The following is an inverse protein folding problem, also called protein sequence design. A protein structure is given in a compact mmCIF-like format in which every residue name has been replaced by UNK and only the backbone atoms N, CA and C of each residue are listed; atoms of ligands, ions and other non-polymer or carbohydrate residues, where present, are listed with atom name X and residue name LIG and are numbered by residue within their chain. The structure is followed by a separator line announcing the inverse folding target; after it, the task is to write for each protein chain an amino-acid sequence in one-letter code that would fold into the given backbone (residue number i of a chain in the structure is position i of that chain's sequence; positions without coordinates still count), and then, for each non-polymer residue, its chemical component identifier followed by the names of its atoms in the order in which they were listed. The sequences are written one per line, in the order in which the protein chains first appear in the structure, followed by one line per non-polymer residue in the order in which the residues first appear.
data_IF_578663817228
#
_entry.id   IF_578663817228
#
_cell.length_a   1.000
_cell.length_b   1.000
_cell.length_c   1.000
_cell.angle_alpha   90.00
_cell.angle_beta   90.00
_cell.angle_gamma   90.00
#
_symmetry.space_group_name_H-M   'P 1'
#
loop_
_entity.id
_entity.type
_entity.pdbx_description
1 polymer ?
#
# COMPACT_ATOMS: atom_id res chain seq x y z
N UNK A 1 42.37 -36.01 -15.76
CA UNK A 1 43.48 -36.79 -14.52
C UNK A 1 43.86 -36.29 -13.12
N UNK A 2 43.21 -36.95 -12.21
CA UNK A 2 42.92 -36.95 -10.37
C UNK A 2 42.67 -36.20 -10.17
N UNK A 3 41.12 -36.83 -9.74
CA UNK A 3 40.96 -37.61 -7.95
C UNK A 3 41.04 -36.77 -7.04
N UNK A 4 39.42 -36.60 -6.66
CA UNK A 4 38.95 -37.64 -5.85
C UNK A 4 39.39 -37.63 -4.46
N UNK A 5 38.70 -37.39 -3.52
CA UNK A 5 38.97 -37.38 -2.24
C UNK A 5 37.39 -37.23 -1.15
N UNK A 6 36.68 -38.27 -1.13
CA UNK A 6 35.65 -38.72 -0.16
C UNK A 6 36.03 -38.39 0.99
N UNK A 7 35.35 -37.78 1.65
CA UNK A 7 35.80 -38.12 3.14
C UNK A 7 34.28 -38.56 4.24
N UNK A 8 33.66 -39.21 4.48
CA UNK A 8 32.66 -39.98 5.61
C UNK A 8 33.35 -39.64 6.89
N UNK A 9 32.41 -38.96 7.72
CA UNK A 9 32.32 -39.07 9.47
C UNK A 9 31.12 -39.68 9.66
N UNK A 10 31.54 -40.88 10.46
CA UNK A 10 30.05 -41.14 11.21
C UNK A 10 30.37 -40.96 12.56
N UNK A 11 29.42 -40.29 13.27
CA UNK A 11 29.33 -40.82 14.07
C UNK A 11 28.28 -40.96 14.99
N UNK A 12 28.02 -41.84 16.27
CA UNK A 12 27.71 -42.48 16.59
C UNK A 12 26.62 -42.30 17.70
N UNK A 13 25.79 -43.19 17.97
CA UNK A 13 24.18 -43.06 18.22
C UNK A 13 24.62 -43.60 19.68
N UNK A 14 24.12 -43.32 21.02
CA UNK A 14 24.21 -43.81 22.50
C UNK A 14 22.81 -43.65 22.85
N UNK A 15 22.44 -44.78 22.65
CA UNK A 15 21.02 -45.13 23.41
C UNK A 15 21.38 -45.41 25.06
N UNK A 16 20.66 -45.01 25.78
CA UNK A 16 20.52 -45.23 27.15
C UNK A 16 19.53 -45.73 27.67
N UNK A 17 19.14 -47.19 28.28
CA UNK A 17 18.11 -47.96 28.51
C UNK A 17 18.19 -47.69 30.03
N UNK A 18 17.34 -47.11 30.86
CA UNK A 18 17.67 -47.51 32.07
C UNK A 18 16.09 -48.53 32.52
N UNK A 19 16.08 -49.06 33.23
CA UNK A 19 15.23 -50.37 33.57
C UNK A 19 14.39 -50.39 34.83
N UNK A 20 13.21 -50.82 34.56
CA UNK A 20 12.17 -50.84 36.08
C UNK A 20 12.60 -50.95 37.22
N UNK A 21 12.02 -50.69 38.55
CA UNK A 21 11.81 -50.78 39.79
C UNK A 21 10.55 -50.53 40.62
N UNK A 22 9.10 -51.64 40.46
CA UNK A 22 8.26 -51.07 41.67
C UNK A 22 8.21 -51.35 42.73
N UNK A 23 6.95 -50.57 43.38
CA UNK A 23 6.86 -50.79 44.55
C UNK A 23 5.90 -49.91 45.21
N UNK A 24 4.65 -50.11 45.43
CA UNK A 24 3.46 -49.54 45.64
C UNK A 24 3.15 -48.83 47.30
N UNK A 25 2.52 -48.21 47.52
CA UNK A 25 1.76 -48.19 48.30
C UNK A 25 0.67 -46.51 48.52
N UNK A 26 -0.92 -46.70 48.25
CA UNK A 26 -1.66 -45.63 48.43
C UNK A 26 -1.75 -45.02 49.73
N UNK A 27 -2.65 -44.10 50.22
CA UNK A 27 -3.22 -42.40 49.59
C UNK A 27 -2.57 -41.40 50.96
N UNK A 28 -2.25 -40.76 50.88
CA UNK A 28 -2.90 -39.46 51.39
C UNK A 28 -3.28 -37.88 50.86
N UNK A 29 -4.29 -37.67 50.72
CA UNK A 29 -4.96 -36.59 50.71
C UNK A 29 -4.31 -34.95 51.36
N UNK A 30 -3.40 -34.62 50.09
CA UNK A 30 -2.93 -32.94 50.39
C UNK A 30 -3.79 -32.21 49.77
N UNK A 31 -4.70 -31.43 50.02
CA UNK A 31 -4.84 -29.97 49.10
C UNK A 31 -3.55 -29.03 48.54
N UNK A 32 -3.98 -29.12 47.29
CA UNK A 32 -2.88 -28.70 46.48
C UNK A 32 -3.34 -27.03 45.97
N UNK A 33 -3.02 -26.20 46.84
CA UNK A 33 -3.40 -25.01 46.48
C UNK A 33 -2.61 -24.57 45.02
N UNK A 34 -4.05 -24.42 44.21
CA UNK A 34 -3.72 -24.32 42.45
C UNK A 34 -3.11 -22.69 42.24
N UNK A 35 -2.08 -22.40 42.69
CA UNK A 35 -1.03 -21.35 42.05
C UNK A 35 -1.37 -20.92 40.93
N UNK A 36 -2.43 -19.94 40.72
CA UNK A 36 -2.96 -19.31 39.05
C UNK A 36 -1.30 -19.00 39.19
N UNK A 37 -0.74 -19.16 38.22
CA UNK A 37 0.60 -18.45 37.19
C UNK A 37 0.07 -17.41 36.88
N UNK A 38 -0.14 -16.32 37.36
CA UNK A 38 -0.49 -15.02 36.40
C UNK A 38 1.01 -15.04 35.03
N UNK A 39 0.29 -15.39 34.24
CA UNK A 39 1.02 -14.89 33.10
C UNK A 39 0.92 -13.38 33.32
N UNK A 40 2.37 -13.15 33.54
CA UNK A 40 2.74 -11.36 33.49
C UNK A 40 2.90 -11.64 31.89
N UNK A 41 1.98 -10.30 31.73
CA UNK A 41 2.36 -9.46 30.47
C UNK A 41 3.49 -8.73 30.66
N UNK A 42 4.40 -9.04 29.55
CA UNK A 42 5.53 -8.57 30.02
C UNK A 42 5.17 -7.49 28.95
N UNK A 43 5.33 -5.87 29.76
CA UNK A 43 4.66 -5.29 29.29
C UNK A 43 6.06 -4.26 27.76
N UNK A 44 5.30 -4.19 26.70
CA UNK A 44 6.37 -3.78 25.82
C UNK A 44 7.20 -2.71 26.29
N UNK A 45 8.40 -2.90 26.13
CA UNK A 45 9.18 -1.57 26.81
C UNK A 45 8.56 -0.71 25.34
N UNK A 46 8.90 0.84 25.84
CA UNK A 46 8.58 1.24 25.05
C UNK A 46 9.88 2.35 24.38
N UNK A 47 9.33 2.17 22.91
CA UNK A 47 10.77 2.44 21.92
C UNK A 47 11.35 3.30 22.92
N UNK A 48 12.88 3.42 22.24
CA UNK A 48 13.61 4.82 22.82
C UNK A 48 12.67 5.81 21.63
N UNK A 49 12.58 6.08 20.28
CA UNK A 49 12.23 6.86 19.23
C UNK A 49 11.27 5.80 18.22
N UNK A 50 10.21 7.02 17.78
CA UNK A 50 9.47 5.99 16.96
C UNK A 50 9.63 6.38 15.77
N UNK A 51 9.62 5.27 14.89
CA UNK A 51 9.70 5.73 13.18
C UNK A 51 8.54 5.52 12.18
N UNK A 52 8.05 6.99 12.01
CA UNK A 52 7.21 6.91 10.63
C UNK A 52 7.36 6.57 9.46
N UNK A 53 6.93 5.38 8.55
CA UNK A 53 7.36 5.37 7.21
C UNK A 53 6.35 5.56 6.50
N UNK A 54 6.85 6.03 4.98
CA UNK A 54 5.78 6.10 3.94
C UNK A 54 6.47 5.87 2.70
N UNK A 55 5.29 5.63 2.15
CA UNK A 55 6.17 4.77 0.70
C UNK A 55 6.40 5.43 -0.46
N UNK A 56 7.08 5.20 -1.59
CA UNK A 56 7.57 5.95 -2.60
C UNK A 56 6.93 6.19 -3.22
N UNK A 57 5.27 6.42 -3.43
CA UNK A 57 3.94 6.84 -4.17
C UNK A 57 4.25 7.96 -4.94
N UNK A 58 4.83 8.76 -4.32
CA UNK A 58 5.15 10.56 -5.03
C UNK A 58 7.20 10.48 -5.44
N UNK A 59 7.39 11.22 -6.01
CA UNK A 59 8.43 12.04 -6.02
C UNK A 59 9.33 11.86 -4.36
N UNK A 60 10.15 10.83 -4.07
CA UNK A 60 10.69 10.84 -2.87
C UNK A 60 11.44 11.58 -2.23
N UNK A 61 12.55 12.68 -3.01
CA UNK A 61 12.87 14.06 -2.62
C UNK A 61 11.72 14.70 -2.09
N UNK A 62 10.89 15.35 -3.14
CA UNK A 62 9.41 15.79 -2.25
C UNK A 62 8.64 15.60 -0.88
N UNK A 63 8.76 14.09 -0.93
CA UNK A 63 7.84 13.55 0.14
C UNK A 63 8.75 13.25 1.57
N UNK A 64 10.38 13.73 0.88
CA UNK A 64 10.70 13.62 2.47
C UNK A 64 11.03 14.87 3.04
N UNK A 65 10.66 16.20 2.49
CA UNK A 65 10.96 17.51 3.25
C UNK A 65 8.99 17.42 3.58
N UNK A 66 7.96 16.95 3.17
CA UNK A 66 6.78 16.99 3.22
C UNK A 66 6.44 16.40 4.39
N UNK A 67 7.34 15.43 5.08
CA UNK A 67 7.07 14.66 6.34
C UNK A 67 7.42 15.22 7.57
N UNK A 68 8.51 15.90 7.42
CA UNK A 68 9.12 16.48 8.16
C UNK A 68 8.26 17.48 9.27
N UNK A 69 7.11 18.06 8.91
CA UNK A 69 6.52 18.90 10.11
C UNK A 69 5.61 18.02 10.91
N UNK A 70 4.71 16.66 10.90
CA UNK A 70 4.21 15.71 10.84
C UNK A 70 5.23 14.99 11.99
N UNK A 71 5.99 14.63 11.47
CA UNK A 71 7.22 13.96 12.62
C UNK A 71 7.39 15.13 13.83
N UNK A 72 7.57 16.29 13.22
CA UNK A 72 7.41 17.35 14.78
C UNK A 72 6.69 17.55 15.31
N UNK A 73 5.53 17.54 14.81
CA UNK A 73 4.17 17.67 15.48
C UNK A 73 4.03 16.75 16.03
N UNK A 74 4.29 15.38 15.71
CA UNK A 74 3.78 14.20 16.46
C UNK A 74 4.87 13.95 18.11
N UNK A 75 6.41 14.55 17.40
CA UNK A 75 7.29 14.43 18.88
C UNK A 75 6.99 15.01 19.99
N UNK A 76 6.39 16.59 19.39
CA UNK A 76 5.58 17.26 20.52
C UNK A 76 4.26 16.67 21.18
N UNK A 77 3.42 16.72 20.48
CA UNK A 77 2.69 15.81 20.77
C UNK A 77 2.37 14.54 22.41
N UNK A 78 3.61 13.56 21.34
CA UNK A 78 3.83 12.44 22.30
C UNK A 78 4.64 12.49 23.03
N UNK A 79 5.72 13.41 23.47
CA UNK A 79 6.81 13.54 24.34
C UNK A 79 7.68 12.91 24.00
N UNK A 80 7.73 11.97 22.83
CA UNK A 80 9.11 11.43 22.56
C UNK A 80 9.76 11.84 20.65
N UNK A 81 10.83 11.43 20.81
CA UNK A 81 11.51 11.53 19.17
C UNK A 81 10.47 10.71 18.41
N UNK A 82 10.03 11.06 17.49
CA UNK A 82 9.23 10.53 16.05
C UNK A 82 9.99 10.96 14.95
N UNK A 83 10.77 10.12 14.02
CA UNK A 83 11.47 10.23 12.96
C UNK A 83 10.72 9.67 11.28
N UNK A 84 10.41 10.91 10.66
CA UNK A 84 9.82 10.30 9.54
C UNK A 84 11.13 10.31 8.57
N UNK A 85 10.94 8.69 7.57
CA UNK A 85 11.37 8.31 6.54
C UNK A 85 10.58 7.71 5.38
N UNK A 86 10.78 7.78 3.98
CA UNK A 86 10.72 7.35 3.18
C UNK A 86 11.28 5.94 2.48
N UNK A 87 10.79 4.72 2.12
CA UNK A 87 11.46 3.74 2.29
C UNK A 87 11.84 3.60 0.76
N UNK A 88 12.63 2.88 0.16
CA UNK A 88 12.56 2.75 -1.23
C UNK A 88 11.96 2.12 -2.54
N UNK A 89 11.07 1.43 -1.84
CA UNK A 89 9.87 0.33 -2.56
C UNK A 89 8.78 0.64 -1.21
N UNK A 90 7.80 -0.19 -1.98
CA UNK A 90 6.57 -0.23 -1.31
C UNK A 90 6.36 -1.23 -0.51
N UNK A 91 7.15 -2.75 -0.21
CA UNK A 91 7.49 -3.38 0.27
C UNK A 91 8.77 -3.16 1.76
N UNK A 92 9.33 -2.06 0.46
CA UNK A 92 10.20 -1.98 2.17
C UNK A 92 9.68 -1.34 3.65
N UNK A 93 8.64 -0.53 3.42
CA UNK A 93 7.90 -0.20 4.26
C UNK A 93 6.90 -1.41 5.10
N UNK A 94 6.84 -2.46 4.91
CA UNK A 94 6.06 -3.88 5.64
C UNK A 94 6.95 -4.20 6.30
N UNK A 95 8.07 -4.39 5.78
CA UNK A 95 9.67 -5.10 6.02
C UNK A 95 10.24 -4.47 7.12
N UNK A 96 10.05 -2.89 7.06
CA UNK A 96 10.64 -2.03 7.99
C UNK A 96 9.68 -2.44 9.34
N UNK A 97 8.04 -2.20 9.12
CA UNK A 97 7.30 -2.36 10.64
C UNK A 97 7.63 -3.99 11.42
N UNK A 98 7.68 -4.82 10.04
CA UNK A 98 8.09 -6.38 10.56
C UNK A 98 9.25 -6.99 11.22
N UNK A 99 10.06 -5.75 10.65
CA UNK A 99 11.75 -5.99 11.68
C UNK A 99 11.84 -4.95 13.05
N UNK A 100 10.91 -4.20 13.35
CA UNK A 100 10.39 -3.35 14.32
C UNK A 100 11.68 -1.91 13.49
N UNK A 101 11.68 -1.65 12.24
CA UNK A 101 12.85 -0.37 12.26
C UNK A 101 11.37 0.58 11.90
N UNK A 102 10.27 0.54 11.34
CA UNK A 102 9.67 1.34 11.50
C UNK A 102 8.28 0.70 12.50
N UNK A 103 7.51 2.14 12.99
CA UNK A 103 6.43 2.13 14.13
C UNK A 103 5.00 2.46 13.76
N UNK A 104 5.20 3.01 12.88
CA UNK A 104 3.64 3.94 12.25
C UNK A 104 4.83 3.87 10.16
N UNK A 105 3.14 3.23 9.91
CA UNK A 105 2.94 3.22 8.22
C UNK A 105 2.22 3.93 7.95
N UNK A 106 2.32 4.51 7.36
CA UNK A 106 1.80 5.20 5.73
C UNK A 106 1.13 4.62 4.72
N UNK A 107 0.02 3.36 4.68
CA UNK A 107 0.04 2.01 4.09
C UNK A 107 -0.90 2.05 3.02
N UNK A 108 -0.58 2.27 1.85
CA UNK A 108 -1.30 1.82 0.55
C UNK A 108 -2.51 0.36 0.71
N UNK A 109 -3.11 0.41 0.38
CA UNK A 109 -3.88 -0.83 0.50
C UNK A 109 -3.51 -2.37 0.51
N UNK A 110 -2.75 -2.61 -0.03
CA UNK A 110 -1.50 -4.17 -0.29
C UNK A 110 -0.72 -3.75 0.77
N UNK A 111 -0.36 -3.10 1.16
CA UNK A 111 0.78 -2.67 2.26
C UNK A 111 -0.26 -3.03 3.68
N UNK A 112 -1.31 -2.48 3.81
CA UNK A 112 -2.19 -2.63 5.12
C UNK A 112 -2.40 -4.11 5.16
N UNK A 113 -2.91 -4.82 4.23
CA UNK A 113 -2.79 -6.55 4.09
C UNK A 113 -1.32 -7.04 4.39
N UNK A 114 -0.04 -6.47 3.94
CA UNK A 114 0.58 -7.20 4.45
C UNK A 114 1.10 -7.01 5.79
N UNK A 115 1.07 -5.33 6.19
CA UNK A 115 1.53 -5.33 7.67
C UNK A 115 0.58 -6.36 8.78
N UNK A 116 -0.54 -6.30 8.54
CA UNK A 116 -1.41 -7.11 9.10
C UNK A 116 -0.96 -8.45 9.19
N UNK A 117 -0.34 -9.18 8.10
CA UNK A 117 -0.34 -10.43 7.71
C UNK A 117 0.81 -11.01 8.26
N UNK A 118 2.21 -10.11 8.34
CA UNK A 118 3.68 -10.32 8.18
C UNK A 118 4.08 -9.45 9.20
N UNK A 119 3.50 -8.35 9.90
CA UNK A 119 4.18 -7.09 10.97
C UNK A 119 3.38 -7.04 12.24
N UNK A 120 2.52 -8.37 11.89
CA UNK A 120 1.03 -8.18 13.42
C UNK A 120 0.97 -6.59 13.36
N UNK A 121 0.81 -5.89 12.61
CA UNK A 121 0.63 -3.95 12.25
C UNK A 121 -1.45 -4.34 12.72
N UNK A 122 -1.67 -3.23 13.54
CA UNK A 122 -2.89 -2.71 13.64
C UNK A 122 -3.20 -1.61 12.91
N UNK A 123 -4.28 -1.88 12.29
CA UNK A 123 -4.52 -0.58 11.42
C UNK A 123 -5.64 0.08 12.21
N UNK A 124 -4.97 1.39 12.53
CA UNK A 124 -5.62 2.60 13.44
C UNK A 124 -6.63 3.87 12.89
N UNK A 125 -6.25 3.88 11.50
CA UNK A 125 -7.11 4.90 10.74
C UNK A 125 -6.70 4.68 9.17
N UNK A 126 -8.34 5.21 8.94
CA UNK A 126 -8.06 5.24 7.34
C UNK A 126 -8.14 6.43 6.57
N UNK A 127 -7.68 6.95 5.56
CA UNK A 127 -7.05 8.40 4.94
C UNK A 127 -8.56 8.32 4.10
N UNK A 128 -9.12 9.77 4.40
CA UNK A 128 -10.03 10.62 3.55
C UNK A 128 -9.30 11.20 2.81
N UNK A 129 -10.28 10.88 1.21
CA UNK A 129 -9.69 11.76 0.16
C UNK A 129 -10.73 12.59 -0.43
N UNK A 130 -11.01 14.09 -0.46
CA UNK A 130 -11.90 14.88 -1.03
C UNK A 130 -13.20 14.10 -1.02
N UNK A 131 -13.28 13.79 0.71
CA UNK A 131 -15.10 13.44 1.29
C UNK A 131 -14.90 11.84 0.62
N UNK A 132 -13.92 10.89 0.34
CA UNK A 132 -14.36 9.73 -0.02
C UNK A 132 -13.03 8.89 0.87
N UNK A 133 -13.76 7.28 1.29
CA UNK A 133 -12.80 6.61 1.85
C UNK A 133 -12.51 5.77 0.78
N UNK A 134 -12.91 5.75 -0.16
CA UNK A 134 -12.39 4.73 -1.79
C UNK A 134 -11.70 5.51 -2.60
N UNK A 135 -10.96 4.91 -3.53
CA UNK A 135 -10.34 5.57 -4.99
C UNK A 135 -10.51 4.22 -6.01
N UNK A 136 -9.96 4.94 -7.30
CA UNK A 136 -10.11 4.04 -8.42
C UNK A 136 -8.33 3.75 -8.85
N UNK A 137 -8.22 2.69 -9.41
CA UNK A 137 -7.03 2.89 -10.77
C UNK A 137 -7.92 3.11 -11.65
N UNK A 138 -7.03 4.31 -13.05
CA UNK A 138 -7.03 4.92 -13.83
C UNK A 138 -6.26 4.08 -14.85
N UNK A 139 -6.60 3.75 -16.24
CA UNK A 139 -5.99 3.89 -17.57
C UNK A 139 -6.01 5.28 -18.16
N UNK A 140 -4.64 5.16 -18.57
CA UNK A 140 -4.41 6.51 -19.35
C UNK A 140 -3.40 6.28 -20.79
N UNK A 141 -4.08 6.76 -22.03
CA UNK A 141 -3.03 6.49 -23.42
C UNK A 141 -3.07 7.97 -23.80
N UNK A 142 -1.94 8.07 -24.58
CA UNK A 142 -1.83 8.74 -25.92
C UNK A 142 -1.85 8.24 -27.49
N UNK A 143 -3.54 7.36 -27.32
CA UNK A 143 -3.54 6.92 -28.43
C UNK A 143 -5.01 6.64 -28.59
N UNK A 144 -6.05 7.52 -28.42
CA UNK A 144 -7.51 7.71 -27.91
C UNK A 144 -7.97 7.04 -29.19
N UNK A 145 -7.21 6.82 -30.49
CA UNK A 145 -7.79 6.42 -31.57
C UNK A 145 -8.14 4.78 -31.14
N UNK A 146 -6.86 3.83 -30.46
CA UNK A 146 -7.49 2.99 -30.26
C UNK A 146 -8.47 2.14 -29.42
N UNK A 147 -7.94 3.10 -28.23
CA UNK A 147 -9.02 2.83 -26.89
C UNK A 147 -9.80 3.47 -26.23
N UNK A 148 -10.84 4.74 -27.10
CA UNK A 148 -11.48 5.21 -26.78
C UNK A 148 -13.05 4.53 -28.26
N UNK A 149 -13.93 4.28 -27.26
CA UNK A 149 -15.31 4.57 -28.12
C UNK A 149 -16.01 5.73 -29.45
N UNK A 150 -15.69 6.76 -28.07
CA UNK A 150 -16.29 7.90 -28.60
C UNK A 150 -15.06 9.21 -28.51
N UNK A 151 -15.69 9.97 -29.29
CA UNK A 151 -14.36 11.28 -29.24
C UNK A 151 -13.95 11.27 -27.89
N UNK A 152 -12.43 11.95 -27.36
CA UNK A 152 -12.24 12.68 -26.02
C UNK A 152 -13.14 13.45 -26.00
N UNK A 153 -13.73 13.85 -24.64
CA UNK A 153 -14.54 15.43 -23.77
C UNK A 153 -13.40 15.47 -22.71
N UNK A 154 -13.47 16.96 -22.98
CA UNK A 154 -13.18 17.88 -21.67
C UNK A 154 -13.23 17.72 -20.34
N UNK A 155 -12.81 17.83 -19.39
CA UNK A 155 -12.81 17.56 -17.76
C UNK A 155 -12.16 18.26 -16.81
N UNK A 156 -12.57 19.30 -16.30
CA UNK A 156 -12.08 20.26 -15.78
C UNK A 156 -11.74 18.97 -14.12
N UNK A 157 -10.28 19.92 -13.57
CA UNK A 157 -9.94 19.81 -12.53
C UNK A 157 -9.29 20.85 -11.48
N UNK A 158 -8.88 20.89 -10.58
CA UNK A 158 -8.46 21.66 -10.30
C UNK A 158 -6.78 20.99 -9.68
N UNK A 159 -5.82 21.93 -10.23
CA UNK A 159 -4.50 21.48 -9.69
C UNK A 159 -3.89 23.33 -9.38
N UNK A 160 -2.83 22.82 -8.49
CA UNK A 160 -2.60 24.35 -7.42
C UNK A 160 -3.20 25.46 -7.67
N UNK A 161 -4.30 25.26 -7.57
CA UNK A 161 -5.71 26.12 -7.05
C UNK A 161 -6.06 27.02 -8.48
N UNK A 162 -5.63 26.35 -9.11
CA UNK A 162 -6.26 26.94 -10.96
C UNK A 162 -6.66 25.47 -11.89
N UNK A 163 -8.07 25.64 -12.82
CA UNK A 163 -8.76 24.94 -13.45
C UNK A 163 -7.93 24.57 -14.28
N UNK A 164 -7.46 23.44 -14.59
CA UNK A 164 -6.95 22.64 -15.69
C UNK A 164 -8.35 21.44 -16.61
N UNK A 165 -7.70 21.59 -17.59
CA UNK A 165 -8.78 20.56 -18.60
C UNK A 165 -8.61 19.48 -19.43
N UNK A 166 -8.52 18.44 -18.92
CA UNK A 166 -7.78 17.04 -19.57
C UNK A 166 -9.28 16.43 -20.29
N UNK A 167 -8.62 15.60 -20.83
CA UNK A 167 -9.31 14.75 -21.80
C UNK A 167 -9.58 13.29 -21.36
N UNK A 168 -11.08 12.75 -21.87
CA UNK A 168 -11.33 11.61 -21.13
C UNK A 168 -11.81 11.31 -22.17
N UNK A 169 -12.69 9.72 -22.24
CA UNK A 169 -13.52 8.77 -22.85
C UNK A 169 -14.12 7.84 -22.04
N UNK A 170 -15.10 7.04 -23.00
CA UNK A 170 -16.03 6.16 -22.88
C UNK A 170 -16.57 6.03 -21.69
N UNK A 171 -17.10 7.65 -20.98
CA UNK A 171 -17.64 7.61 -19.72
C UNK A 171 -16.54 7.85 -18.58
N UNK A 172 -15.88 8.13 -18.84
CA UNK A 172 -14.58 8.78 -17.64
C UNK A 172 -14.56 10.05 -17.12
N UNK A 173 -15.16 11.02 -17.67
CA UNK A 173 -15.31 12.17 -17.41
C UNK A 173 -16.56 12.71 -16.55
N UNK A 174 -15.76 11.85 -15.24
CA UNK A 174 -16.40 12.56 -14.14
C UNK A 174 -16.20 13.52 -13.42
N UNK A 175 -17.09 14.05 -12.66
CA UNK A 175 -16.63 14.96 -11.77
C UNK A 175 -16.10 14.07 -10.62
N UNK A 176 -14.37 14.61 -10.16
CA UNK A 176 -13.48 14.28 -9.26
C UNK A 176 -14.71 13.73 -7.51
N UNK A 177 -15.58 14.45 -7.17
CA UNK A 177 -16.53 14.41 -6.11
C UNK A 177 -17.40 13.12 -6.51
N UNK A 178 -17.97 12.92 -7.67
CA UNK A 178 -18.67 11.37 -8.01
C UNK A 178 -18.12 10.35 -7.76
N UNK A 179 -17.60 9.69 -6.74
CA UNK A 179 -16.89 8.49 -7.08
C UNK A 179 -18.07 7.26 -7.67
N UNK A 180 -17.32 7.20 -8.81
CA UNK A 180 -18.27 5.53 -9.46
C UNK A 180 -18.53 4.71 -8.55
N UNK A 181 -19.81 4.19 -9.05
CA UNK A 181 -20.48 2.75 -8.11
C UNK A 181 -19.41 1.75 -9.24
N UNK A 182 -18.13 1.33 -9.22
CA UNK A 182 -17.45 0.15 -9.68
C UNK A 182 -16.65 0.36 -10.95
N UNK A 183 -16.31 -0.39 -12.16
CA UNK A 183 -15.43 0.10 -13.23
C UNK A 183 -16.39 0.47 -14.21
N UNK A 184 -15.61 1.29 -15.01
CA UNK A 184 -15.76 2.16 -16.18
C UNK A 184 -14.86 1.51 -17.42
N UNK A 185 -15.99 1.07 -18.32
CA UNK A 185 -15.11 1.18 -19.82
C UNK A 185 -13.76 -0.02 -20.02
N UNK A 186 -13.72 -0.58 -18.64
CA UNK A 186 -12.86 -1.90 -18.73
C UNK A 186 -12.92 -3.02 -19.56
N UNK A 187 -13.75 -2.99 -20.21
CA UNK A 187 -14.27 -3.56 -21.74
C UNK A 187 -13.26 -3.27 -22.67
N UNK A 188 -12.90 -1.79 -22.58
CA UNK A 188 -11.71 -1.34 -23.94
C UNK A 188 -10.63 -1.79 -23.67
N UNK A 189 -10.26 -2.24 -22.93
CA UNK A 189 -8.69 -3.08 -22.76
C UNK A 189 -8.75 -4.37 -23.45
N UNK A 190 -9.69 -4.60 -24.04
CA UNK A 190 -10.21 -5.93 -25.24
C UNK A 190 -9.02 -5.40 -26.14
N UNK A 191 -9.27 -4.48 -26.57
CA UNK A 191 -8.09 -3.92 -27.43
C UNK A 191 -6.95 -4.08 -27.27
N UNK A 192 -6.33 -3.79 -26.50
CA UNK A 192 -4.78 -4.47 -25.81
C UNK A 192 -4.02 -5.50 -26.29
N UNK A 193 -3.41 -5.30 -27.33
CA UNK A 193 -2.74 -6.46 -28.30
C UNK A 193 -1.31 -6.82 -27.68
N UNK A 194 -0.98 -7.81 -27.96
CA UNK A 194 0.57 -8.79 -27.98
C UNK A 194 1.74 -7.72 -27.89
N UNK A 195 2.41 -7.47 -26.92
CA UNK A 195 2.95 -6.52 -26.78
C UNK A 195 3.55 -4.96 -26.27
N UNK A 196 1.82 -4.60 -26.69
CA UNK A 196 1.47 -2.90 -25.85
C UNK A 196 2.64 -2.98 -24.55
N UNK A 197 3.18 -1.90 -24.59
CA UNK A 197 3.88 -1.02 -23.91
C UNK A 197 3.10 -0.38 -22.31
N UNK A 198 2.59 -1.43 -21.05
CA UNK A 198 2.20 -0.76 -20.56
C UNK A 198 2.90 -0.57 -18.92
N UNK A 199 2.89 1.06 -18.62
CA UNK A 199 3.82 1.53 -17.95
C UNK A 199 3.06 1.34 -15.79
N UNK A 200 3.33 0.62 -15.50
CA UNK A 200 2.95 0.54 -13.93
C UNK A 200 3.44 1.12 -12.96
N UNK A 201 3.34 1.64 -11.58
CA UNK A 201 3.96 1.99 -10.74
C UNK A 201 4.91 0.88 -10.35
N UNK A 202 4.74 -0.18 -9.26
CA UNK A 202 5.49 -0.81 -8.94
C UNK A 202 4.31 -2.28 -7.99
N UNK A 203 4.63 -3.57 -8.10
CA UNK A 203 4.10 -4.15 -7.84
C UNK A 203 3.26 -4.78 -6.57
N UNK A 204 3.90 -4.30 -5.66
CA UNK A 204 2.75 -3.85 -4.54
C UNK A 204 2.13 -2.56 -4.25
N UNK A 205 2.14 -1.62 -5.48
CA UNK A 205 1.09 -0.67 -5.41
C UNK A 205 -0.40 -1.26 -5.95
N UNK A 206 -1.54 -0.78 -5.23
CA UNK A 206 -3.02 -1.50 -5.37
C UNK A 206 -3.44 -0.93 -7.02
N UNK A 207 -3.53 0.27 -6.86
CA UNK A 207 -4.16 0.99 -7.97
C UNK A 207 -2.57 1.12 -9.40
N UNK A 208 -1.74 0.80 -8.55
CA UNK A 208 -0.72 1.08 -10.03
C UNK A 208 0.03 -0.30 -10.49
N UNK A 209 -0.87 -1.15 -9.41
CA UNK A 209 -0.54 -3.37 -10.64
C UNK A 209 -1.31 -3.97 -10.28
N UNK A 210 -1.77 -4.33 -8.53
CA UNK A 210 -2.64 -5.26 -8.05
C UNK A 210 -3.79 -4.98 -9.01
N UNK A 211 -4.29 -4.22 -9.16
CA UNK A 211 -5.96 -3.82 -9.45
C UNK A 211 -5.86 -3.98 -11.30
N UNK A 212 -4.91 -2.85 -11.93
CA UNK A 212 -4.74 -3.17 -13.30
C UNK A 212 -4.24 -4.65 -13.81
N UNK A 213 -3.27 -4.80 -12.93
CA UNK A 213 -3.36 -6.72 -13.24
C UNK A 213 -3.83 -7.91 -13.60
N UNK A 214 -5.02 -7.62 -12.67
CA UNK A 214 -6.35 -8.57 -12.22
C UNK A 214 -7.32 -8.01 -13.29
N UNK A 215 -7.39 -6.77 -13.38
CA UNK A 215 -8.33 -6.79 -14.74
C UNK A 215 -7.52 -6.74 -15.73
N UNK A 216 -6.54 -7.31 -16.41
CA UNK A 216 -5.84 -7.75 -17.40
C UNK A 216 -6.29 -9.06 -17.55
N UNK A 217 -5.93 -9.58 -16.24
CA UNK A 217 -6.36 -11.20 -16.26
C UNK A 217 -7.29 -11.79 -16.87
N UNK A 218 -8.60 -10.75 -15.95
CA UNK A 218 -9.97 -10.99 -16.37
C UNK A 218 -9.88 -10.79 -17.62
N UNK A 219 -9.55 -9.74 -18.54
CA UNK A 219 -9.42 -10.00 -19.97
C UNK A 219 -8.78 -11.34 -21.07
N UNK A 220 -8.35 -12.13 -19.84
CA UNK A 220 -7.30 -12.76 -20.57
C UNK A 220 -5.63 -12.49 -21.36
N UNK A 221 -5.21 -11.53 -20.42
CA UNK A 221 -4.40 -10.61 -20.86
C UNK A 221 -3.05 -10.94 -19.96
N UNK A 222 -2.38 -11.99 -19.59
CA UNK A 222 -0.94 -12.12 -19.08
C UNK A 222 -0.47 -10.77 -18.62
N UNK A 223 -0.01 -10.26 -17.82
CA UNK A 223 0.81 -8.94 -17.40
C UNK A 223 1.45 -8.89 -17.23
N UNK A 224 2.34 -9.93 -17.10
CA UNK A 224 4.06 -10.48 -16.93
C UNK A 224 4.38 -10.77 -18.91
N UNK A 225 3.60 -11.21 -19.54
CA UNK A 225 3.58 -12.44 -20.90
C UNK A 225 3.19 -11.92 -21.81
N UNK A 226 2.10 -11.47 -22.01
CA UNK A 226 1.02 -10.90 -22.56
C UNK A 226 1.11 -9.55 -23.26
N UNK A 227 1.91 -8.20 -22.14
CA UNK A 227 1.93 -6.85 -22.65
C UNK A 227 3.79 -6.99 -22.54
N UNK A 228 4.25 -5.58 -22.71
CA UNK A 228 5.56 -5.71 -22.67
C UNK A 228 5.44 -4.38 -20.72
N UNK A 229 5.63 -4.77 -19.25
CA UNK A 229 5.10 -4.27 -18.66
C UNK A 229 6.88 -3.42 -18.26
N UNK A 230 6.20 -2.21 -17.92
CA UNK A 230 7.28 -1.29 -17.71
C UNK A 230 6.97 -0.72 -16.41
N UNK A 231 7.80 -0.49 -15.17
CA UNK A 231 7.80 0.38 -13.71
C UNK A 231 8.22 1.41 -13.70
N UNK A 232 7.41 2.32 -13.86
CA UNK A 232 8.12 3.85 -13.50
C UNK A 232 8.13 4.12 -12.20
N UNK A 233 7.96 3.35 -11.04
CA UNK A 233 8.29 3.97 -9.75
C UNK A 233 7.25 4.33 -8.68
N UNK A 234 6.39 5.74 -9.37
CA UNK A 234 5.69 6.56 -9.11
C UNK A 234 4.17 7.00 -9.85
N UNK A 235 2.95 6.97 -9.29
CA UNK A 235 1.87 7.62 -10.25
C UNK A 235 2.26 8.34 -11.42
N UNK A 236 2.58 9.45 -10.86
CA UNK A 236 2.95 10.35 -12.13
C UNK A 236 3.54 9.99 -12.80
N UNK A 237 5.12 9.83 -12.54
CA UNK A 237 6.16 9.01 -13.73
C UNK A 237 5.50 7.93 -14.59
N UNK A 238 4.39 7.36 -13.82
CA UNK A 238 3.37 6.38 -14.80
C UNK A 238 2.74 6.96 -16.04
N UNK A 239 1.88 8.31 -15.78
CA UNK A 239 1.42 9.32 -16.68
C UNK A 239 2.53 9.91 -17.33
N UNK A 240 3.94 10.22 -16.79
CA UNK A 240 4.90 11.06 -17.69
C UNK A 240 5.65 9.96 -18.78
N UNK A 241 5.42 8.64 -18.67
CA UNK A 241 5.86 7.58 -19.59
C UNK A 241 4.95 7.40 -20.45
N UNK A 242 3.60 7.55 -20.56
CA UNK A 242 2.73 7.56 -21.40
C UNK A 242 2.75 9.12 -22.34
N UNK A 243 2.51 10.27 -21.80
CA UNK A 243 2.80 11.75 -22.61
C UNK A 243 4.03 11.64 -23.08
N UNK A 244 5.16 11.22 -22.63
CA UNK A 244 6.14 11.07 -23.54
C UNK A 244 6.41 9.98 -24.81
N UNK A 245 5.65 9.10 -24.97
CA UNK A 245 5.38 8.10 -25.80
C UNK A 245 6.45 6.73 -25.64
N UNK A 246 6.30 7.08 -24.46
CA UNK A 246 7.38 5.68 -23.91
C UNK A 246 6.46 4.32 -23.50
N UNK A 247 5.35 4.34 -22.81
CA UNK A 247 4.39 3.45 -23.09
C UNK A 247 3.30 3.72 -24.03
N UNK A 248 1.89 2.80 -24.45
CA UNK A 248 0.95 3.12 -24.90
C UNK A 248 -0.36 3.18 -23.82
N UNK A 249 0.02 2.42 -22.79
CA UNK A 249 -1.11 2.36 -21.57
C UNK A 249 -0.08 2.84 -20.35
N UNK A 250 -0.67 3.90 -19.37
CA UNK A 250 -0.21 4.36 -18.11
C UNK A 250 -1.01 3.38 -16.76
N UNK A 251 -1.25 3.41 -15.87
CA UNK A 251 -1.95 3.02 -14.67
C UNK A 251 -1.38 3.99 -13.47
N UNK A 252 -2.30 4.32 -12.89
CA UNK A 252 -2.23 5.12 -11.69
C UNK A 252 -3.54 5.53 -11.02
N UNK A 253 -3.35 5.92 -9.65
CA UNK A 253 -4.50 6.16 -8.97
C UNK A 253 -5.33 7.39 -10.06
N UNK A 254 -6.76 7.61 -9.49
CA UNK A 254 -7.36 8.95 -9.88
C UNK A 254 -7.28 10.00 -9.18
N UNK A 255 -6.37 11.46 -10.00
CA UNK A 255 -6.64 11.79 -10.83
C UNK A 255 -4.36 11.96 -10.96
N UNK A 256 -3.89 11.02 -11.17
CA UNK A 256 -2.02 11.35 -10.96
C UNK A 256 -1.80 12.73 -11.77
N UNK A 257 -2.59 12.34 -13.51
CA UNK A 257 -2.26 13.68 -14.21
C UNK A 257 -2.29 15.34 -13.36
N UNK A 258 -3.04 15.54 -12.51
CA UNK A 258 -2.75 16.55 -11.89
C UNK A 258 -1.72 16.77 -10.75
N UNK A 259 -0.84 15.68 -11.11
CA UNK A 259 0.53 15.73 -10.25
C UNK A 259 1.82 15.50 -11.09
N UNK A 260 1.71 15.42 -12.20
CA UNK A 260 2.63 15.05 -13.14
C UNK A 260 3.21 16.48 -13.75
N UNK A 261 4.51 16.19 -13.20
CA UNK A 261 5.77 17.53 -13.87
C UNK A 261 6.69 16.89 -14.45
N UNK A 262 6.50 17.28 -15.98
CA UNK A 262 6.95 17.46 -16.99
C UNK A 262 6.90 17.92 -18.61
N UNK A 263 7.36 18.09 -19.26
CA UNK A 263 7.78 19.17 -20.47
C UNK A 263 6.54 19.24 -21.74
N UNK A 264 6.46 18.11 -21.10
CA UNK A 264 4.85 17.36 -21.56
C UNK A 264 3.54 17.81 -21.98
N UNK A 265 2.61 18.18 -22.28
CA UNK A 265 1.30 18.85 -22.23
C UNK A 265 0.30 17.57 -22.04
N UNK A 266 0.40 17.00 -20.57
CA UNK A 266 -0.25 15.91 -20.33
C UNK A 266 -2.17 16.26 -19.99
N UNK A 267 -2.07 17.09 -20.20
CA UNK A 267 -3.95 17.89 -20.28
C UNK A 267 -4.43 17.45 -21.39
N UNK A 268 -3.87 17.49 -23.05
CA UNK A 268 -3.96 17.82 -24.24
C UNK A 268 -3.40 16.03 -24.68
N UNK A 269 -2.55 15.26 -24.30
CA UNK A 269 -1.64 14.46 -24.79
C UNK A 269 -2.52 13.24 -23.84
N UNK A 270 -2.72 13.26 -23.22
CA UNK A 270 -2.90 12.17 -22.27
C UNK A 270 -4.72 11.87 -21.84
N UNK A 271 -5.05 10.82 -22.54
CA UNK A 271 -6.48 10.48 -22.57
C UNK A 271 -6.65 9.66 -21.34
N UNK A 272 -7.91 9.61 -20.13
CA UNK A 272 -8.06 8.60 -19.66
C UNK A 272 -9.35 8.14 -20.31
N UNK A 273 -9.39 6.42 -20.36
CA UNK A 273 -10.26 5.89 -21.08
C UNK A 273 -10.85 4.50 -20.00
N UNK A 274 -10.47 4.30 -18.63
CA UNK A 274 -10.99 3.52 -18.45
C UNK A 274 -10.66 3.38 -16.99
N UNK A 275 -11.56 2.95 -15.60
CA UNK A 275 -11.63 2.94 -13.90
C UNK A 275 -11.64 1.82 -14.28
N UNK A 276 -10.82 1.44 -13.17
CA UNK A 276 -11.16 -0.10 -12.58
C UNK A 276 -12.04 0.25 -11.07
N UNK A 277 -12.40 -1.38 -10.17
CA UNK A 277 -13.43 -1.05 -9.12
C UNK A 277 -12.97 -0.18 -8.19
N UNK A 278 -13.96 -0.09 -6.95
CA UNK A 278 -13.62 0.98 -6.21
C UNK A 278 -12.35 -0.03 -5.05
N UNK A 279 -11.23 0.89 -4.42
CA UNK A 279 -10.16 0.44 -3.83
C UNK A 279 -10.30 1.03 -2.41
N UNK A 280 -10.14 0.63 -1.50
CA UNK A 280 -10.41 1.22 0.13
C UNK A 280 -9.07 2.03 -0.05
N UNK A 281 -9.06 3.37 0.25
CA UNK A 281 -7.98 4.32 0.55
C UNK A 281 -6.89 3.76 1.35
N UNK A 282 -5.65 4.41 1.30
CA UNK A 282 -4.16 4.03 2.45
C UNK A 282 -5.05 4.25 4.05
N UNK A 283 -3.91 3.66 4.81
CA UNK A 283 -4.71 3.64 5.87
C UNK A 283 -3.15 3.96 6.73
N UNK A 284 -3.20 4.47 7.97
CA UNK A 284 -2.19 4.66 9.16
C UNK A 284 -2.29 3.02 9.83
N UNK A 285 -1.46 2.33 9.75
CA UNK A 285 -0.80 0.91 10.48
C UNK A 285 0.43 1.58 11.50
N UNK A 286 0.08 0.91 12.79
CA UNK A 286 1.11 1.07 14.44
C UNK A 286 1.72 -0.71 14.34
N UNK A 287 2.84 -0.91 14.85
CA UNK A 287 3.15 -2.43 15.51
C UNK A 287 2.21 -2.43 16.54
N UNK A 288 2.32 -3.77 16.36
CA UNK A 288 1.06 -4.54 17.46
C UNK A 288 1.76 -4.56 18.20
N UNK A 289 2.93 -4.34 18.68
CA UNK A 289 3.88 -4.86 20.11
C UNK A 289 3.83 -3.50 20.46
N UNK A 290 3.28 -2.24 20.27
CA UNK A 290 3.08 -0.92 21.40
C UNK A 290 2.16 -1.32 21.99
N UNK A 291 2.10 -0.89 23.34
CA UNK A 291 1.01 -0.51 24.24
C UNK A 291 -0.15 0.38 23.78
N UNK A 292 -1.03 -0.15 24.42
CA UNK A 292 -2.66 0.51 23.63
C UNK A 292 -2.61 1.33 24.28
N UNK A 293 -2.50 2.47 24.97
CA UNK A 293 -2.23 3.17 25.36
C UNK A 293 -1.46 4.81 24.64
N UNK A 294 -0.09 3.92 24.36
CA UNK A 294 0.74 4.68 22.77
C UNK A 294 0.10 4.44 21.77
N UNK A 295 -0.90 3.48 20.70
CA UNK A 295 -1.53 3.61 19.99
C UNK A 295 -2.67 4.31 19.94
N UNK A 296 -3.40 4.53 20.83
CA UNK A 296 -3.94 5.23 21.06
C UNK A 296 -4.02 7.09 20.91
N UNK A 297 -2.73 7.44 22.07
CA UNK A 297 -2.29 8.79 22.03
C UNK A 297 -1.71 8.93 20.50
N UNK A 298 -0.90 8.20 19.50
CA UNK A 298 -1.04 8.35 17.86
C UNK A 298 -2.06 8.75 17.25
N UNK A 299 -3.14 7.40 17.46
CA UNK A 299 -4.46 7.98 16.67
C UNK A 299 -5.12 9.40 17.10
N UNK A 300 -4.96 9.79 18.42
CA UNK A 300 -5.46 10.73 18.94
C UNK A 300 -4.78 12.01 18.43
N UNK A 301 -3.33 11.78 18.41
CA UNK A 301 -2.57 12.98 17.86
C UNK A 301 -2.95 12.93 16.31
N UNK A 302 -2.81 12.27 15.68
CA UNK A 302 -3.13 11.96 14.12
C UNK A 302 -4.46 12.49 14.04
N UNK A 303 -5.69 12.34 14.47
CA UNK A 303 -6.75 13.06 14.31
C UNK A 303 -6.67 14.49 14.66
N UNK A 304 -5.99 14.89 15.85
CA UNK A 304 -6.14 16.17 15.80
C UNK A 304 -5.40 16.96 15.42
N UNK A 305 -3.87 16.37 14.45
CA UNK A 305 -3.28 17.14 13.52
C UNK A 305 -3.95 17.56 12.28
N UNK A 306 -5.11 16.23 11.56
CA UNK A 306 -5.89 16.94 10.59
C UNK A 306 -7.00 17.46 10.39
N UNK A 307 -7.19 17.93 12.32
CA UNK A 307 -8.65 19.21 12.40
C UNK A 307 -8.18 20.84 12.01
N UNK A 308 -6.02 20.85 12.06
CA UNK A 308 -5.87 22.11 12.05
C UNK A 308 -5.55 22.25 10.59
N UNK A 309 -5.39 23.63 10.08
CA UNK A 309 -5.12 24.12 8.74
C UNK A 309 -3.75 23.78 8.17
N UNK A 310 -2.89 23.85 9.35
CA UNK A 310 -1.41 23.55 9.36
C UNK A 310 -1.08 22.00 8.58
N UNK A 311 -1.86 21.12 9.11
CA UNK A 311 -1.79 19.33 9.71
C UNK A 311 -2.36 19.25 8.00
N UNK A 312 -3.61 19.65 7.68
CA UNK A 312 -4.38 19.55 6.65
C UNK A 312 -3.71 19.53 5.24
N UNK A 313 -2.78 20.98 5.27
CA UNK A 313 -2.34 21.22 4.35
C UNK A 313 -0.76 20.20 3.86
N UNK A 314 -0.12 19.65 5.23
CA UNK A 314 0.66 18.78 5.07
C UNK A 314 -0.01 17.16 4.78
N UNK A 315 -1.17 16.86 5.21
CA UNK A 315 -1.44 15.51 4.83
C UNK A 315 -2.16 15.50 3.34
N UNK A 316 -2.27 16.68 2.76
CA UNK A 316 -2.74 16.62 1.23
C UNK A 316 -1.41 16.85 0.33
N UNK A 317 -0.11 17.46 1.14
CA UNK A 317 0.78 17.71 0.32
C UNK A 317 1.85 16.01 0.58
N UNK A 318 1.22 15.35 1.40
CA UNK A 318 1.64 13.91 1.55
C UNK A 318 1.44 12.71 0.38
N UNK A 319 -0.49 13.11 0.78
CA UNK A 319 -0.61 11.92 0.07
C UNK A 319 -2.19 12.28 -0.50
N UNK A 320 -2.28 13.45 -0.39
CA UNK A 320 -3.73 14.26 -0.63
C UNK A 320 -4.75 13.81 0.09
N UNK A 321 -4.24 13.45 1.39
CA UNK A 321 -5.11 13.12 2.96
C UNK A 321 -5.84 14.76 3.07
N UNK A 322 -7.47 14.81 3.15
CA UNK A 322 -7.73 15.48 3.79
C UNK A 322 -8.66 15.27 4.87
N UNK A 323 -8.34 14.01 5.50
CA UNK A 323 -8.99 13.88 6.53
C UNK A 323 -8.72 12.11 7.08
N UNK A 324 -9.34 11.94 8.23
CA UNK A 324 -9.10 10.01 8.58
C UNK A 324 -10.47 9.96 8.78
N UNK A 325 -11.18 8.85 8.54
CA UNK A 325 -12.30 8.19 9.36
C UNK A 325 -11.65 6.85 10.34
N UNK A 326 -12.19 6.14 10.80
CA UNK A 326 -12.33 4.62 11.58
C UNK A 326 -12.14 3.67 9.96
N UNK A 327 -11.07 3.02 10.47
CA UNK A 327 -10.65 1.50 9.41
C UNK A 327 -11.79 0.47 9.44
N UNK A 328 -12.03 0.48 7.54
CA UNK A 328 -12.61 -0.46 7.31
C UNK A 328 -11.80 -1.98 7.20
N UNK A 329 -11.76 -2.92 7.78
CA UNK A 329 -10.93 -3.74 7.56
C UNK A 329 -11.35 -4.69 6.86
N UNK A 330 -12.89 -4.97 6.48
CA UNK A 330 -13.90 -5.94 5.85
C UNK A 330 -13.10 -5.48 4.54
N UNK A 331 -13.24 -4.64 4.14
CA UNK A 331 -12.96 -3.75 2.75
C UNK A 331 -11.66 -4.13 1.95
N UNK A 332 -10.69 -4.63 2.92
CA UNK A 332 -9.47 -5.16 2.37
C UNK A 332 -9.51 -6.43 1.84
N UNK A 333 -10.64 -7.17 1.70
CA UNK A 333 -10.98 -8.33 1.27
C UNK A 333 -11.08 -8.18 -0.21
N UNK A 334 -11.05 -7.04 -0.85
CA UNK A 334 -11.24 -7.15 -2.24
C UNK A 334 -9.51 -7.43 -3.09
N UNK A 335 -9.06 -6.38 -1.85
CA UNK A 335 -7.59 -6.12 -2.26
C UNK A 335 -6.89 -7.54 -2.28
N UNK A 336 -6.88 -8.63 -1.10
CA UNK A 336 -6.69 -9.87 -0.70
C UNK A 336 -7.45 -10.90 -1.99
N UNK A 337 -8.24 -10.48 -2.54
CA UNK A 337 -9.28 -11.26 -4.01
C UNK A 337 -8.45 -11.14 -4.67
N UNK A 338 -7.60 -9.78 -5.02
CA UNK A 338 -7.22 -8.98 -6.30
C UNK A 338 -5.64 -9.86 -6.69
N UNK A 339 -4.87 -9.81 -5.13
CA UNK A 339 -3.28 -11.03 -5.00
C UNK A 339 -3.73 -11.94 -5.26
N UNK A 340 -4.40 -12.90 -4.56
CA UNK A 340 -4.88 -13.99 -5.01
C UNK A 340 -5.38 -14.12 -6.41
N UNK A 341 -5.84 -13.45 -7.62
CA UNK A 341 -6.00 -14.42 -8.51
C UNK A 341 -5.14 -14.02 -9.48
N UNK A 342 -3.77 -12.98 -8.77
CA UNK A 342 -2.44 -13.06 -9.70
C UNK A 342 -1.59 -14.30 -9.21
N UNK A 343 -2.06 -14.76 -8.27
CA UNK A 343 -1.27 -16.10 -7.84
C UNK A 343 -0.15 -15.66 -6.60
N UNK A 344 -0.48 -13.88 -6.28
CA UNK A 344 0.56 -13.83 -5.35
C UNK A 344 0.04 -13.87 -4.02
N UNK A 345 0.39 -14.46 -2.82
CA UNK A 345 0.32 -14.76 -1.59
C UNK A 345 0.03 -16.64 -0.99
N UNK A 346 0.45 -17.53 -1.93
CA UNK A 346 1.45 -18.89 -1.87
C UNK A 346 2.55 -19.04 -0.92
#
# INVERSE_FOLDING_TARGET
MKHLRLTAVLTAIVLFVVACGGGGASPAETDGEETAAASESQAAEMPEELVIGFVPSREAGALVEDIQPLADYLTEELGMTVRGEVTNDYTGLVTAMETGQAHIGFLPPYGMVQAVDRANAEIILQSERFGSVTYHTQFCTNDPDTYCEDEPVENTRMQDDEEVTYLNCNGTDRAFDETPEGPIAVESLANVEAGTTVSFVEQASASGYVFPATIFVTQGINPETGIEPVFAGSHENSVVTVCEGQAEIGVSFDDARTEAVTDCDVASEVVVFAYGPEIPNDGVGVAGDLSDDLKQQITDALLAYAETDEGLEVLESVYNITGFAEPNLDALEIVRQAVSELGYGE
#
